data_IF_004132689087
#
_entry.id   IF_004132689087
#
_cell.length_a   1.000
_cell.length_b   1.000
_cell.length_c   1.000
_cell.angle_alpha   90.00
_cell.angle_beta   90.00
_cell.angle_gamma   90.00
#
_symmetry.space_group_name_H-M   'P 1'
#
loop_
_entity.id
_entity.type
_entity.pdbx_description
1 polymer ?
#
# COMPACT_ATOMS: atom_id res chain seq x y z
N UNK A 1 7.55 -5.45 -10.77
CA UNK A 1 8.62 -4.66 -9.83
C UNK A 1 8.09 -4.51 -7.98
N UNK A 2 9.10 -4.77 -7.34
CA UNK A 2 9.05 -4.72 -6.08
C UNK A 2 7.59 -3.86 -5.34
N UNK A 3 6.68 -4.77 -4.34
CA UNK A 3 6.13 -3.45 -3.80
C UNK A 3 6.89 -3.05 -2.47
N UNK A 4 7.32 -3.77 -1.92
CA UNK A 4 8.33 -3.87 -1.07
C UNK A 4 9.65 -3.86 -0.90
N UNK A 5 10.18 -2.51 -0.07
CA UNK A 5 11.82 -2.25 -0.35
C UNK A 5 12.30 -2.07 1.37
N UNK A 6 12.91 -2.50 1.92
CA UNK A 6 13.71 -2.09 3.00
C UNK A 6 14.66 -0.89 2.42
N UNK A 7 15.04 0.48 2.85
CA UNK A 7 15.43 1.58 2.86
C UNK A 7 16.69 1.95 3.72
N UNK A 8 18.11 1.50 3.56
CA UNK A 8 19.13 1.43 4.58
C UNK A 8 19.30 2.84 4.17
N UNK A 9 20.12 3.44 5.56
CA UNK A 9 20.42 4.87 5.49
C UNK A 9 22.12 5.30 6.49
N UNK A 10 22.45 5.57 5.90
CA UNK A 10 24.29 6.05 7.00
C UNK A 10 23.73 6.49 8.46
N UNK A 11 24.57 5.15 9.32
CA UNK A 11 24.78 5.63 10.36
C UNK A 11 25.62 7.14 11.64
N UNK A 12 26.33 7.10 10.35
CA UNK A 12 27.28 8.39 10.77
C UNK A 12 26.90 9.45 9.33
N UNK A 13 27.64 10.52 9.50
CA UNK A 13 27.72 11.32 8.88
C UNK A 13 28.79 11.67 7.74
N UNK A 14 29.26 10.24 7.26
CA UNK A 14 30.12 9.60 6.51
C UNK A 14 29.38 8.99 5.26
N UNK A 15 29.50 9.73 4.29
CA UNK A 15 28.47 9.25 3.18
C UNK A 15 29.41 7.90 2.15
N UNK A 16 28.31 7.02 1.81
CA UNK A 16 28.65 5.58 1.76
C UNK A 16 28.30 5.88 0.07
N UNK A 17 29.15 5.64 -1.34
CA UNK A 17 28.08 5.26 -2.38
C UNK A 17 28.21 3.73 -2.54
N UNK A 18 26.71 3.04 -3.60
CA UNK A 18 26.90 1.94 -3.75
C UNK A 18 27.35 0.63 -4.32
N UNK A 19 28.42 1.44 -4.26
CA UNK A 19 29.29 0.28 -4.67
C UNK A 19 30.34 0.15 -3.64
N UNK A 20 30.54 1.12 -2.41
CA UNK A 20 31.10 0.38 -1.10
C UNK A 20 30.31 0.05 0.27
N UNK A 21 28.93 -0.77 -0.67
CA UNK A 21 28.47 -1.32 0.36
C UNK A 21 28.21 -2.66 0.20
N UNK A 22 28.91 -3.15 1.46
CA UNK A 22 29.14 -4.54 1.27
C UNK A 22 27.76 -5.65 1.75
N UNK A 23 28.14 -6.89 1.83
CA UNK A 23 26.52 -7.97 2.62
C UNK A 23 27.48 -7.42 4.27
N UNK A 24 28.23 -7.32 4.81
CA UNK A 24 28.39 -7.01 6.12
C UNK A 24 27.96 -6.02 6.80
N UNK A 25 27.70 -4.85 5.76
CA UNK A 25 26.92 -3.81 6.16
C UNK A 25 25.71 -4.28 6.28
N UNK A 26 25.06 -4.51 5.22
CA UNK A 26 23.38 -5.48 5.41
C UNK A 26 22.83 -5.92 6.57
N UNK A 27 24.13 -6.93 6.40
CA UNK A 27 23.84 -7.79 7.88
C UNK A 27 24.02 -7.13 9.21
N UNK A 28 24.99 -6.06 9.51
CA UNK A 28 24.94 -5.48 10.75
C UNK A 28 23.49 -4.68 11.14
N UNK A 29 22.57 -4.08 9.73
CA UNK A 29 22.09 -3.07 10.02
C UNK A 29 20.89 -3.75 10.03
N UNK A 30 20.56 -4.93 9.49
CA UNK A 30 19.35 -6.17 9.77
C UNK A 30 19.47 -6.38 10.89
N UNK A 31 20.89 -6.71 11.66
CA UNK A 31 21.03 -6.76 13.03
C UNK A 31 20.86 -6.02 13.91
N UNK A 32 20.52 -4.52 13.51
CA UNK A 32 20.72 -3.41 14.17
C UNK A 32 21.48 -3.12 15.23
N UNK A 33 23.01 -3.33 14.94
CA UNK A 33 24.14 -3.34 15.26
C UNK A 33 24.69 -1.93 15.45
N UNK A 34 24.51 -1.14 16.53
CA UNK A 34 25.38 0.25 17.14
C UNK A 34 26.32 0.61 16.12
N UNK A 35 27.22 -0.72 16.08
CA UNK A 35 28.67 -0.24 15.16
C UNK A 35 28.61 -0.19 13.83
N UNK A 36 27.19 -0.61 13.39
CA UNK A 36 27.30 -0.91 11.67
C UNK A 36 27.52 0.73 11.06
N UNK A 37 28.24 0.56 9.83
CA UNK A 37 27.90 1.69 9.24
C UNK A 37 26.06 2.28 8.38
N UNK A 38 25.31 1.25 8.22
CA UNK A 38 24.38 1.34 7.90
C UNK A 38 23.06 1.33 9.28
N UNK A 39 21.60 1.36 8.82
CA UNK A 39 20.59 0.79 9.60
C UNK A 39 19.64 1.12 8.45
N UNK A 40 18.56 0.15 9.38
CA UNK A 40 17.10 0.77 8.20
C UNK A 40 16.77 1.91 8.82
N UNK A 41 16.22 2.92 7.96
CA UNK A 41 15.70 4.18 8.03
C UNK A 41 14.38 3.84 8.23
N UNK A 42 13.67 3.26 7.22
CA UNK A 42 11.84 2.89 6.99
C UNK A 42 12.22 1.69 5.94
N UNK A 43 10.54 1.22 6.14
CA UNK A 43 10.36 0.17 4.91
C UNK A 43 9.64 1.19 4.26
N UNK A 44 9.40 0.90 2.73
CA UNK A 44 7.93 0.88 1.69
C UNK A 44 7.52 -0.46 1.55
N UNK A 45 6.35 -0.15 1.65
CA UNK A 45 5.06 -1.49 2.02
C UNK A 45 3.78 -1.27 0.98
N UNK A 46 3.02 -1.97 0.70
CA UNK A 46 2.08 -1.80 -0.17
C UNK A 46 0.69 -1.56 1.27
N UNK A 47 -0.60 -1.38 0.64
CA UNK A 47 -1.67 -1.80 1.82
C UNK A 47 -1.53 -3.14 2.05
N UNK A 48 -1.59 -3.46 3.08
CA UNK A 48 -1.80 -5.36 3.41
C UNK A 48 -3.29 -5.69 2.85
N UNK A 49 -3.97 -4.70 2.90
CA UNK A 49 -5.60 -5.20 2.58
C UNK A 49 -5.54 -5.74 1.26
N UNK A 50 -4.44 -5.32 0.12
CA UNK A 50 -4.89 -6.02 -1.30
C UNK A 50 -4.69 -7.12 -0.61
N UNK A 51 -3.85 -7.73 -0.17
CA UNK A 51 -3.35 -9.15 0.32
C UNK A 51 -4.64 -10.13 0.11
N UNK A 52 -4.78 -11.38 -1.09
CA UNK A 52 -5.67 -12.08 -1.34
C UNK A 52 -6.23 -12.90 -0.44
N UNK A 53 -5.73 -13.03 0.41
CA UNK A 53 -6.10 -13.23 1.97
C UNK A 53 -5.80 -12.79 3.25
N UNK A 54 -6.56 -10.97 2.97
CA UNK A 54 -6.29 -10.52 4.28
C UNK A 54 -7.43 -10.36 5.32
N UNK A 55 -8.44 -10.51 4.63
CA UNK A 55 -9.49 -10.75 5.22
C UNK A 55 -10.24 -11.95 5.35
N UNK A 56 -11.03 -12.54 5.83
CA UNK A 56 -11.94 -13.75 5.97
C UNK A 56 -12.98 -13.75 5.16
N UNK A 57 -12.75 -14.72 4.15
CA UNK A 57 -14.00 -15.04 2.91
C UNK A 57 -14.27 -16.01 2.71
N UNK A 58 -15.34 -16.06 1.49
CA UNK A 58 -15.81 -17.30 0.73
C UNK A 58 -16.16 -16.43 -0.67
N UNK A 59 -14.97 -16.55 -1.53
CA UNK A 59 -15.22 -15.89 -2.84
C UNK A 59 -16.32 -16.28 -4.09
N UNK A 60 -16.64 -17.45 -3.61
CA UNK A 60 -18.10 -17.97 -4.50
C UNK A 60 -19.48 -17.52 -4.34
N UNK A 61 -19.48 -16.92 -2.78
CA UNK A 61 -20.72 -16.27 -2.52
C UNK A 61 -20.69 -15.20 -2.29
N UNK A 62 -19.17 -14.18 -2.41
CA UNK A 62 -19.15 -12.97 -2.33
C UNK A 62 -19.34 -12.58 -0.56
N UNK A 63 -19.24 -13.31 0.35
CA UNK A 63 -18.47 -12.84 1.68
C UNK A 63 -17.21 -12.65 2.07
N UNK A 64 -17.18 -11.66 2.61
CA UNK A 64 -16.07 -11.10 3.34
C UNK A 64 -16.18 -10.07 4.66
N UNK A 65 -15.40 -10.87 5.64
CA UNK A 65 -15.07 -10.34 7.13
C UNK A 65 -14.39 -9.88 7.72
N UNK A 66 -14.67 -8.66 8.08
CA UNK A 66 -12.91 -8.35 8.99
C UNK A 66 -13.06 -9.59 10.15
N UNK A 67 -11.28 -9.51 10.86
CA UNK A 67 -11.31 -10.39 11.78
C UNK A 67 -12.45 -10.13 13.23
N UNK A 68 -12.94 -8.81 13.23
CA UNK A 68 -13.40 -8.70 14.48
C UNK A 68 -15.13 -9.10 14.14
N UNK A 69 -15.23 -8.98 12.66
CA UNK A 69 -16.64 -9.60 12.30
C UNK A 69 -16.57 -11.13 12.44
N UNK A 70 -15.66 -11.67 12.21
CA UNK A 70 -15.31 -13.23 11.91
C UNK A 70 -15.50 -13.62 13.05
N UNK A 71 -14.89 -13.58 14.65
CA UNK A 71 -14.93 -13.45 15.86
C UNK A 71 -16.37 -13.86 16.25
N UNK A 72 -17.00 -12.44 15.56
CA UNK A 72 -18.86 -12.44 15.92
C UNK A 72 -19.63 -13.69 15.30
N UNK A 73 -19.25 -13.57 14.28
CA UNK A 73 -20.42 -13.89 13.04
C UNK A 73 -19.78 -15.85 12.64
N UNK A 74 -18.43 -16.19 13.27
CA UNK A 74 -17.83 -17.44 12.89
C UNK A 74 -17.49 -17.72 11.38
N UNK A 75 -16.83 -18.87 11.70
CA UNK A 75 -16.03 -19.24 10.44
C UNK A 75 -17.18 -20.18 9.31
N UNK A 76 -18.35 -19.93 9.25
CA UNK A 76 -19.15 -20.30 8.27
C UNK A 76 -20.01 -19.67 7.58
N UNK A 77 -20.12 -19.84 6.19
CA UNK A 77 -20.56 -19.22 5.29
C UNK A 77 -22.37 -19.09 5.22
N UNK A 78 -22.73 -17.99 5.98
CA UNK A 78 -24.31 -17.96 6.03
C UNK A 78 -25.12 -18.01 4.40
N UNK A 79 -24.35 -18.33 3.33
CA UNK A 79 -25.21 -18.55 1.99
C UNK A 79 -24.55 -19.58 1.48
N UNK A 80 -23.85 -20.69 2.31
CA UNK A 80 -24.04 -22.22 1.53
C UNK A 80 -23.25 -23.11 2.76
N UNK A 81 -23.17 -22.54 3.57
CA UNK A 81 -22.88 -23.65 4.74
C UNK A 81 -21.09 -23.88 4.65
N UNK A 82 -20.42 -23.86 3.97
CA UNK A 82 -19.41 -24.69 3.86
C UNK A 82 -18.42 -23.32 4.82
N UNK A 83 -17.43 -23.89 5.40
CA UNK A 83 -16.09 -23.32 6.08
C UNK A 83 -15.55 -21.76 5.03
N UNK A 84 -15.59 -20.89 5.55
CA UNK A 84 -14.82 -19.22 5.31
C UNK A 84 -13.32 -19.57 5.38
N UNK A 85 -12.87 -19.26 4.20
CA UNK A 85 -11.13 -19.24 4.17
C UNK A 85 -10.62 -18.02 5.30
N UNK A 86 -10.02 -18.20 6.08
CA UNK A 86 -9.57 -17.81 7.45
C UNK A 86 -8.39 -16.74 7.08
N UNK A 87 -9.10 -15.30 7.21
CA UNK A 87 -7.36 -14.10 6.58
C UNK A 87 -6.29 -14.11 7.69
N UNK A 88 -5.68 -13.48 7.06
CA UNK A 88 -4.06 -13.10 7.73
C UNK A 88 -4.91 -12.33 9.19
N UNK A 89 -5.14 -11.25 8.58
CA UNK A 89 -6.01 -10.14 9.87
C UNK A 89 -6.72 -11.07 11.06
N UNK A 90 -7.08 -12.00 10.91
CA UNK A 90 -7.88 -13.22 12.06
C UNK A 90 -6.62 -13.50 12.60
N UNK A 91 -5.46 -14.15 11.92
CA UNK A 91 -4.90 -15.07 12.34
C UNK A 91 -3.60 -13.94 13.64
N UNK A 92 -3.07 -12.41 13.13
CA UNK A 92 -2.73 -11.29 13.47
C UNK A 92 -3.41 -11.18 14.44
N UNK A 93 -4.31 -10.78 14.58
CA UNK A 93 -5.53 -10.60 15.99
C UNK A 93 -5.67 -11.78 17.16
N UNK A 94 -5.47 -13.40 16.85
CA UNK A 94 -5.47 -14.36 17.71
C UNK A 94 -3.57 -14.38 17.94
N UNK A 95 -2.74 -14.17 17.30
CA UNK A 95 -1.45 -14.03 18.16
C UNK A 95 -1.40 -12.57 18.42
N UNK A 96 -2.27 -11.69 18.61
CA UNK A 96 -1.54 -10.14 19.37
C UNK A 96 -1.41 -10.13 20.80
N UNK A 97 -0.38 -9.72 21.57
CA UNK A 97 -0.53 -9.51 23.31
C UNK A 97 -1.73 -8.19 23.41
N UNK A 98 -1.48 -7.16 22.15
CA UNK A 98 -2.24 -5.89 22.31
C UNK A 98 -2.61 -5.34 20.44
N UNK A 99 -3.38 -5.37 20.49
CA UNK A 99 -4.08 -4.70 19.15
C UNK A 99 -3.94 -3.08 19.11
N UNK A 100 -3.11 -2.49 17.93
CA UNK A 100 -3.06 -1.32 17.57
C UNK A 100 -4.13 -0.95 17.07
N UNK A 101 -5.11 0.09 17.46
CA UNK A 101 -5.86 1.02 16.52
C UNK A 101 -5.06 2.55 15.97
N UNK A 102 -5.94 2.86 14.96
CA UNK A 102 -5.27 4.26 14.09
C UNK A 102 -4.76 5.55 15.30
N UNK A 103 -5.40 5.41 16.61
CA UNK A 103 -4.70 6.74 17.33
C UNK A 103 -3.49 6.38 18.21
N UNK A 104 -2.91 4.69 17.75
CA UNK A 104 -2.13 4.49 18.66
C UNK A 104 -0.42 4.46 17.59
N UNK A 105 -0.71 5.14 16.34
CA UNK A 105 -0.21 5.30 15.31
C UNK A 105 0.07 6.65 15.35
N UNK A 106 1.39 7.05 14.89
CA UNK A 106 1.70 8.36 14.33
C UNK A 106 1.95 8.74 12.54
N UNK A 107 1.43 9.62 12.67
CA UNK A 107 1.46 10.02 10.85
C UNK A 107 2.37 11.17 10.66
N UNK A 108 3.56 11.22 9.90
CA UNK A 108 4.12 12.17 9.61
C UNK A 108 4.42 12.49 8.45
N UNK A 109 4.19 13.59 7.53
CA UNK A 109 4.23 13.59 6.32
C UNK A 109 5.81 14.20 6.36
N UNK A 110 6.79 14.26 5.34
CA UNK A 110 7.98 14.16 5.45
C UNK A 110 8.22 15.78 4.32
N UNK A 111 8.96 16.43 3.80
CA UNK A 111 8.55 17.80 2.95
C UNK A 111 8.36 17.64 2.12
N UNK A 112 8.05 16.17 1.30
CA UNK A 112 7.43 16.23 -0.16
C UNK A 112 5.58 15.66 0.18
N UNK A 113 5.69 15.47 1.51
CA UNK A 113 4.45 14.85 1.41
C UNK A 113 4.30 13.29 1.84
N UNK A 114 5.12 12.94 1.82
CA UNK A 114 5.31 11.62 2.15
C UNK A 114 4.63 11.04 3.82
N UNK A 115 4.00 10.52 3.85
CA UNK A 115 3.07 10.22 5.29
C UNK A 115 4.46 8.31 5.80
N UNK A 116 5.43 9.25 7.04
CA UNK A 116 5.89 7.81 7.53
C UNK A 116 5.07 7.32 8.63
N UNK A 117 4.52 6.49 8.54
CA UNK A 117 3.68 5.74 9.64
C UNK A 117 4.50 5.13 10.79
N UNK A 118 4.35 5.64 12.16
CA UNK A 118 5.50 5.33 13.23
C UNK A 118 4.21 4.57 14.59
N UNK A 119 4.91 3.34 15.18
CA UNK A 119 4.28 3.40 16.50
C UNK A 119 4.52 4.33 17.57
N UNK A 120 3.87 4.50 18.25
CA UNK A 120 3.24 6.02 19.21
C UNK A 120 5.01 6.26 20.09
N UNK A 121 5.33 4.91 20.20
CA UNK A 121 6.40 4.98 21.16
C UNK A 121 7.76 4.90 20.80
N UNK A 122 7.89 5.09 19.32
CA UNK A 122 8.85 4.97 17.98
C UNK A 122 9.91 4.03 18.37
N UNK A 123 9.65 2.43 18.41
CA UNK A 123 10.39 1.73 19.06
C UNK A 123 10.91 1.16 17.70
N UNK A 124 9.59 0.74 16.60
CA UNK A 124 9.96 0.07 15.56
C UNK A 124 10.48 1.25 14.52
N UNK A 125 11.23 1.03 13.46
CA UNK A 125 11.57 1.98 12.26
C UNK A 125 10.40 1.86 11.61
N UNK A 126 9.78 3.45 10.95
CA UNK A 126 8.76 3.33 10.06
C UNK A 126 8.86 2.91 9.16
N UNK A 127 7.57 3.13 8.53
CA UNK A 127 7.12 2.42 6.73
C UNK A 127 6.49 3.74 6.42
N UNK A 128 6.35 3.23 4.88
CA UNK A 128 5.67 4.40 4.21
C UNK A 128 4.93 3.38 3.20
N UNK A 129 3.75 4.09 2.96
CA UNK A 129 2.92 2.92 2.00
C UNK A 129 2.59 3.46 0.36
N UNK A 130 3.32 2.57 -0.67
CA UNK A 130 3.01 2.71 -1.84
C UNK A 130 1.97 1.88 -2.72
N UNK A 131 1.46 2.69 -3.72
CA UNK A 131 0.99 2.14 -4.81
C UNK A 131 1.66 2.33 -6.03
N UNK A 132 1.75 1.28 -6.61
CA UNK A 132 2.66 1.21 -8.09
C UNK A 132 2.04 2.18 -8.98
N UNK A 133 3.42 2.98 -9.71
CA UNK A 133 2.85 4.08 -10.56
C UNK A 133 1.87 3.92 -11.97
N UNK A 134 1.92 2.34 -12.38
CA UNK A 134 1.33 1.82 -13.29
C UNK A 134 -0.23 1.35 -12.87
N UNK A 135 -0.30 1.51 -11.25
CA UNK A 135 -1.82 1.29 -10.66
C UNK A 135 -2.65 2.42 -10.91
N UNK A 136 -1.78 3.90 -10.03
CA UNK A 136 -2.12 4.84 -10.31
C UNK A 136 -2.58 5.76 -11.63
N UNK A 137 -1.56 5.32 -12.63
CA UNK A 137 -1.91 5.75 -13.79
C UNK A 137 -2.80 5.25 -14.84
N UNK A 138 -3.31 3.84 -14.29
CA UNK A 138 -4.10 3.11 -14.97
C UNK A 138 -5.50 3.86 -14.20
N UNK A 139 -6.40 4.11 -13.16
CA UNK A 139 -7.34 4.88 -12.10
C UNK A 139 -7.16 6.17 -12.84
N UNK A 140 -5.88 7.31 -13.56
CA UNK A 140 -5.99 8.59 -13.78
C UNK A 140 -6.22 7.83 -15.32
N UNK A 141 -6.31 7.35 -15.89
CA UNK A 141 -6.16 6.98 -17.24
C UNK A 141 -7.66 5.88 -17.54
N UNK A 142 -8.81 6.81 -16.37
CA UNK A 142 -10.16 5.74 -16.76
C UNK A 142 -9.73 4.19 -17.00
N UNK A 143 -9.49 3.50 -16.34
CA UNK A 143 -8.65 1.80 -16.86
C UNK A 143 -8.31 2.07 -18.28
N UNK A 144 -7.88 2.72 -18.76
CA UNK A 144 -6.98 2.35 -19.92
C UNK A 144 -5.67 1.81 -20.21
N UNK A 145 -5.58 0.66 -20.39
CA UNK A 145 -4.21 -0.18 -20.21
C UNK A 145 -2.81 0.31 -21.23
N UNK A 146 -3.38 0.85 -21.93
CA UNK A 146 -2.60 1.48 -23.20
C UNK A 146 -2.38 2.50 -22.68
N UNK A 147 -2.93 3.35 -22.38
CA UNK A 147 -3.02 5.39 -22.01
C UNK A 147 -2.17 5.37 -21.01
N UNK A 148 -1.95 4.12 -19.64
CA UNK A 148 -1.16 4.38 -18.49
C UNK A 148 0.00 3.75 -18.97
N UNK A 149 0.03 2.95 -19.42
CA UNK A 149 1.39 2.38 -20.14
C UNK A 149 2.36 3.12 -20.74
N UNK A 150 2.24 3.78 -22.01
CA UNK A 150 2.57 5.20 -22.76
C UNK A 150 2.80 5.66 -21.77
N UNK A 151 1.80 6.38 -21.13
CA UNK A 151 2.60 7.37 -20.14
C UNK A 151 3.38 7.13 -19.12
N UNK A 152 3.44 5.70 -18.50
CA UNK A 152 4.65 5.22 -17.33
C UNK A 152 5.56 5.18 -18.04
N UNK A 153 5.80 5.41 -19.27
CA UNK A 153 7.03 4.96 -20.52
C UNK A 153 7.50 6.35 -20.79
N UNK A 154 6.92 7.35 -20.84
CA UNK A 154 6.58 8.58 -20.80
C UNK A 154 7.43 8.78 -19.43
N UNK A 155 7.13 8.70 -18.38
CA UNK A 155 8.01 9.12 -17.25
C UNK A 155 9.01 8.28 -16.60
N UNK A 156 9.29 7.30 -17.12
CA UNK A 156 10.32 6.33 -16.67
C UNK A 156 11.59 7.07 -17.52
N UNK A 157 11.74 8.02 -18.44
CA UNK A 157 12.30 8.60 -19.15
C UNK A 157 12.47 10.07 -18.45
N UNK A 158 11.85 10.25 -17.40
CA UNK A 158 12.22 11.40 -16.56
C UNK A 158 12.49 11.44 -15.52
N UNK A 159 12.05 10.09 -14.47
CA UNK A 159 12.51 9.37 -13.42
C UNK A 159 12.34 8.07 -12.81
N UNK A 160 13.29 7.40 -12.04
CA UNK A 160 12.51 6.07 -11.30
C UNK A 160 10.98 6.44 -11.09
N UNK A 161 10.11 5.34 -10.97
CA UNK A 161 9.09 5.07 -9.98
C UNK A 161 9.50 5.72 -8.39
N UNK A 162 10.27 5.30 -8.12
CA UNK A 162 10.39 5.58 -6.73
C UNK A 162 10.79 6.90 -6.47
N UNK A 163 11.81 7.67 -7.56
CA UNK A 163 11.26 8.85 -7.43
C UNK A 163 10.15 9.80 -6.74
N UNK A 164 9.57 9.39 -8.54
CA UNK A 164 8.33 10.19 -8.59
C UNK A 164 7.15 9.93 -7.73
N UNK A 165 7.47 8.70 -7.04
CA UNK A 165 6.15 8.19 -5.56
C UNK A 165 6.52 9.17 -3.93
N UNK A 166 7.78 9.14 -4.34
CA UNK A 166 8.61 9.17 -3.03
C UNK A 166 9.42 10.06 -2.73
N UNK A 167 10.02 11.02 -3.55
CA UNK A 167 11.48 11.86 -3.75
C UNK A 167 10.58 13.11 -4.13
N UNK A 168 9.69 12.99 -5.25
CA UNK A 168 9.75 14.72 -6.72
C UNK A 168 8.48 15.66 -5.28
N UNK A 169 8.97 16.81 -5.60
CA UNK A 169 7.45 17.71 -5.12
C UNK A 169 6.39 17.89 -5.66
N UNK A 170 5.30 18.05 -5.13
CA UNK A 170 3.99 18.10 -5.79
C UNK A 170 4.11 19.24 -7.47
N UNK A 171 4.67 20.30 -7.44
CA UNK A 171 4.92 21.33 -7.96
C UNK A 171 5.80 20.88 -9.43
N UNK A 172 6.30 19.76 -8.66
CA UNK A 172 7.58 18.86 -9.73
C UNK A 172 6.96 18.06 -10.71
N UNK A 173 6.05 17.18 -10.39
CA UNK A 173 4.74 16.54 -10.77
C UNK A 173 3.83 16.71 -11.81
N UNK A 174 3.06 17.87 -10.88
CA UNK A 174 1.97 18.44 -11.39
C UNK A 174 2.47 19.45 -12.59
N UNK A 175 3.65 19.80 -13.11
CA UNK A 175 4.13 20.81 -13.99
C UNK A 175 4.41 19.78 -15.16
N UNK A 176 4.64 18.20 -15.01
CA UNK A 176 5.29 17.14 -15.69
C UNK A 176 4.31 16.42 -16.13
N UNK A 177 3.32 16.11 -15.28
CA UNK A 177 2.17 15.09 -15.20
C UNK A 177 0.25 15.49 -15.88
N UNK A 178 0.76 16.94 -15.41
CA UNK A 178 -0.53 17.26 -14.58
C UNK A 178 -1.19 17.54 -13.54
N UNK A 179 -2.14 18.02 -13.35
CA UNK A 179 -2.93 18.32 -11.81
C UNK A 179 -3.59 16.73 -11.79
N UNK A 180 -4.00 15.98 -11.85
CA UNK A 180 -5.00 14.99 -12.05
C UNK A 180 -3.56 13.60 -11.46
N UNK A 181 -2.75 13.57 -12.08
CA UNK A 181 -1.66 12.54 -11.48
C UNK A 181 -1.30 13.20 -10.40
N UNK A 182 -0.67 14.14 -10.13
CA UNK A 182 0.07 14.91 -8.77
C UNK A 182 -1.52 14.46 -7.95
N UNK A 183 -2.27 14.83 -8.21
CA UNK A 183 -3.32 14.87 -7.24
C UNK A 183 -3.58 13.25 -6.45
N UNK A 184 -3.69 12.39 -7.47
CA UNK A 184 -3.35 11.16 -7.50
C UNK A 184 -2.37 10.63 -6.55
N UNK A 185 -1.24 11.00 -6.62
CA UNK A 185 0.08 10.99 -5.78
C UNK A 185 0.09 11.25 -4.56
N UNK A 186 -0.91 12.29 -4.34
CA UNK A 186 -1.24 12.98 -2.71
C UNK A 186 -1.85 12.23 -2.39
N UNK A 187 -2.69 12.02 -2.92
CA UNK A 187 -3.74 10.97 -1.80
C UNK A 187 -2.51 9.64 -1.17
N UNK A 188 -2.43 8.76 -2.35
CA UNK A 188 -1.63 7.96 -1.70
C UNK A 188 -0.45 8.49 -1.12
N UNK A 189 0.18 9.49 -1.37
CA UNK A 189 1.41 9.83 -0.04
C UNK A 189 0.70 9.85 1.27
N UNK A 190 -0.17 10.84 0.86
CA UNK A 190 -1.27 10.72 2.35
C UNK A 190 -1.65 9.68 3.16
N UNK A 191 -2.11 8.57 2.29
CA UNK A 191 -2.39 7.28 2.86
C UNK A 191 -3.79 7.87 2.92
N UNK A 192 -4.74 8.72 1.98
CA UNK A 192 -5.98 8.82 2.21
C UNK A 192 -6.83 7.92 0.80
N UNK A 193 -6.35 6.60 0.24
CA UNK A 193 -7.08 5.80 -0.29
C UNK A 193 -7.77 5.08 0.15
N UNK A 194 -9.07 4.45 -0.66
CA UNK A 194 -9.98 3.53 -0.34
C UNK A 194 -8.87 2.03 -0.72
N UNK A 195 -9.33 1.14 0.40
CA UNK A 195 -8.89 -0.35 -0.33
C UNK A 195 -10.16 -1.00 0.54
N UNK A 196 -10.42 -1.71 -0.80
CA UNK A 196 -11.54 -2.88 -0.82
C UNK A 196 -10.28 -4.17 -0.48
N UNK A 197 -10.68 -4.78 0.82
CA UNK A 197 -9.92 -5.68 1.11
C UNK A 197 -10.19 -7.13 0.50
N UNK A 198 -8.97 -8.13 0.08
CA UNK A 198 -8.70 -9.33 -0.77
C UNK A 198 -9.32 -10.58 0.41
N UNK A 199 -10.33 -11.18 0.17
CA UNK A 199 -10.28 -12.26 0.89
C UNK A 199 -10.22 -13.86 -0.05
N UNK A 200 -10.16 -14.74 0.33
CA UNK A 200 -10.33 -16.22 -0.43
C UNK A 200 -9.89 -16.57 -1.91
N UNK A 201 -8.67 -15.84 -1.96
CA UNK A 201 -7.62 -15.71 -3.27
C UNK A 201 -7.98 -14.21 -4.02
N UNK A 202 -9.22 -13.85 -3.79
CA UNK A 202 -9.76 -12.21 -4.55
C UNK A 202 -8.31 -11.15 -4.32
N UNK A 203 -7.73 -10.63 -4.79
CA UNK A 203 -6.95 -9.61 -4.52
C UNK A 203 -7.62 -8.79 -3.85
N UNK A 204 -7.41 -7.81 -3.35
CA UNK A 204 -7.89 -6.28 -2.69
C UNK A 204 -7.66 -5.33 -3.59
N UNK A 205 -8.39 -4.43 -3.84
CA UNK A 205 -8.26 -3.04 -4.52
C UNK A 205 -7.87 -1.57 -3.90
N UNK A 206 -7.05 -0.84 -4.02
CA UNK A 206 -6.38 0.39 -3.66
C UNK A 206 -7.39 1.07 -4.76
N UNK A 207 -8.39 1.96 -4.31
CA UNK A 207 -8.89 3.22 -5.29
C UNK A 207 -8.74 4.42 -4.82
N UNK A 208 -8.19 5.20 -5.55
CA UNK A 208 -7.14 6.56 -5.17
C UNK A 208 -8.67 7.64 -5.12
N UNK A 209 -9.53 7.59 -6.31
CA UNK A 209 -10.44 8.45 -6.30
C UNK A 209 -12.07 7.82 -6.21
N UNK A 210 -12.98 8.58 -5.03
CA UNK A 210 -14.16 8.30 -4.92
C UNK A 210 -14.64 8.12 -5.82
N UNK A 211 -15.24 6.84 -6.43
CA UNK A 211 -15.84 6.35 -7.41
C UNK A 211 -17.39 6.92 -7.03
N UNK A 212 -18.03 8.13 -7.20
CA UNK A 212 -19.90 8.08 -7.60
C UNK A 212 -20.36 7.37 -8.03
N UNK A 213 -21.27 6.32 -6.80
CA UNK A 213 -22.06 5.62 -7.18
C UNK A 213 -22.61 5.40 -8.77
N UNK A 214 -22.44 5.03 -9.87
CA UNK A 214 -23.09 5.06 -11.29
C UNK A 214 -24.52 4.66 -10.97
N UNK A 215 -25.18 5.10 -10.82
CA UNK A 215 -26.56 4.56 -11.11
C UNK A 215 -26.39 3.43 -12.28
N UNK A 216 -26.99 2.12 -11.16
CA UNK A 216 -27.55 1.37 -11.95
C UNK A 216 -28.32 1.71 -13.40
N UNK A 217 -27.79 1.91 -14.71
CA UNK A 217 -28.98 1.83 -15.70
C UNK A 217 -29.85 0.66 -15.73
N UNK A 218 -31.05 1.15 -15.33
CA UNK A 218 -32.22 0.91 -15.14
C UNK A 218 -32.66 -0.28 -16.25
N UNK A 219 -32.78 -1.74 -15.84
CA UNK A 219 -33.12 -2.97 -16.38
C UNK A 219 -33.59 -2.60 -17.94
N UNK A 220 -32.78 -2.46 -18.41
CA UNK A 220 -33.47 -2.69 -20.07
C UNK A 220 -34.50 -3.51 -20.22
N UNK A 221 -35.68 -3.25 -20.20
CA UNK A 221 -36.99 -3.86 -20.15
C UNK A 221 -37.24 -4.79 -21.67
N UNK A 222 -36.77 -6.00 -22.12
CA UNK A 222 -37.25 -6.97 -22.66
C UNK A 222 -38.52 -5.99 -23.86
N UNK A 223 -38.22 -5.73 -25.05
CA UNK A 223 -39.26 -5.47 -25.65
C UNK A 223 -39.52 -6.96 -25.94
N UNK A 224 -40.58 -7.56 -26.24
CA UNK A 224 -41.15 -9.13 -26.67
C UNK A 224 -43.00 -8.74 -25.87
#
# INVERSE_FOLDING_TARGET
MGREATVFVENNQETITNNQITYEDIAKAIKQDSSGRLKIGYTIEFFPEEGKYHWTGHRSCNICYSALETKEKGVTCPVCGKSLTVGVENRVLDLSSKTFNQEDLIFMPNKVGLTFVYDKEKKRRPFVSMVPLLEILLETNNGSPVKAQNEYERLMNWATEFEILLKKPYLGIEKQCGEKLMAAIKTVRERKVFVDPGYDGVFGKVKIFKETPKENPASQQSLF
#
